data_IF_131336876594
#
_entry.id   IF_131336876594
#
_cell.length_a   1.000
_cell.length_b   1.000
_cell.length_c   1.000
_cell.angle_alpha   90.00
_cell.angle_beta   90.00
_cell.angle_gamma   90.00
#
_symmetry.space_group_name_H-M   'P 1'
#
loop_
_entity.id
_entity.type
_entity.pdbx_description
1 polymer ?
#
# COMPACT_ATOMS: atom_id res chain seq x y z
N UNK A 1 -2.35 0.79 -7.40
CA UNK A 1 -2.23 -0.44 -6.49
C UNK A 1 -1.61 -1.86 -7.49
N UNK A 2 -1.74 -1.48 -8.59
CA UNK A 2 -1.63 -2.85 -9.45
C UNK A 2 0.00 -3.47 -9.74
N UNK A 3 1.14 -3.01 -9.15
CA UNK A 3 2.38 -2.44 -9.14
C UNK A 3 2.77 -3.19 -7.82
N UNK A 4 2.21 -2.85 -7.00
CA UNK A 4 1.92 -3.30 -5.27
C UNK A 4 1.49 -4.63 -5.28
N UNK A 5 0.35 -4.77 -5.78
CA UNK A 5 0.02 -5.96 -6.38
C UNK A 5 0.56 -7.28 -7.08
N UNK A 6 1.08 -7.11 -7.92
CA UNK A 6 2.53 -7.41 -9.09
C UNK A 6 3.38 -8.00 -8.05
N UNK A 7 4.14 -7.01 -7.04
CA UNK A 7 5.14 -7.60 -6.47
C UNK A 7 4.80 -7.94 -5.14
N UNK A 8 4.16 -7.94 -4.52
CA UNK A 8 2.98 -9.22 -4.08
C UNK A 8 3.07 -10.50 -4.44
N UNK A 9 2.83 -10.64 -5.26
CA UNK A 9 3.04 -12.01 -6.34
C UNK A 9 4.12 -12.29 -6.50
N UNK A 10 5.07 -11.73 -6.96
CA UNK A 10 6.07 -12.11 -7.12
C UNK A 10 7.38 -12.26 -6.15
N UNK A 11 6.57 -11.41 -4.75
CA UNK A 11 7.59 -11.82 -3.47
C UNK A 11 7.17 -13.08 -2.96
N UNK A 12 6.28 -13.68 -2.91
CA UNK A 12 5.70 -15.01 -2.34
C UNK A 12 7.14 -16.31 -2.90
N UNK A 13 7.50 -16.53 -3.89
CA UNK A 13 8.64 -17.39 -4.57
C UNK A 13 9.76 -16.83 -3.16
N UNK A 14 9.73 -15.94 -3.08
CA UNK A 14 11.05 -15.22 -2.61
C UNK A 14 10.71 -15.46 -1.04
N UNK A 15 9.86 -15.41 -0.43
CA UNK A 15 9.62 -15.82 0.92
C UNK A 15 9.65 -17.42 1.33
N UNK A 16 9.08 -18.17 0.53
CA UNK A 16 9.28 -19.39 0.48
C UNK A 16 10.40 -20.08 0.18
N UNK A 17 11.61 -19.49 -0.23
CA UNK A 17 12.97 -19.83 -0.54
C UNK A 17 13.72 -19.78 0.84
N UNK A 18 13.53 -18.39 1.06
CA UNK A 18 13.71 -17.82 2.78
C UNK A 18 13.39 -18.75 3.89
N UNK A 19 12.40 -19.09 3.10
CA UNK A 19 11.80 -20.19 4.69
C UNK A 19 12.73 -21.71 4.87
N UNK A 20 12.77 -21.92 3.63
CA UNK A 20 13.89 -23.41 3.24
C UNK A 20 14.99 -23.11 3.30
N UNK A 21 15.81 -21.99 3.46
CA UNK A 21 16.93 -21.72 3.84
C UNK A 21 17.21 -20.84 4.79
N UNK A 22 17.06 -21.10 6.22
CA UNK A 22 17.03 -20.36 7.47
C UNK A 22 17.97 -19.66 7.72
N UNK A 23 19.41 -20.19 6.90
CA UNK A 23 20.83 -19.72 7.55
C UNK A 23 21.35 -18.72 6.36
N UNK A 24 20.61 -18.10 5.81
CA UNK A 24 20.82 -17.04 4.62
C UNK A 24 20.00 -15.78 5.27
N UNK A 25 20.58 -14.91 5.92
CA UNK A 25 20.04 -13.16 6.33
C UNK A 25 19.79 -12.49 4.92
N UNK A 26 20.91 -12.57 4.52
CA UNK A 26 20.78 -11.59 2.88
C UNK A 26 19.60 -11.58 2.54
N UNK A 27 18.43 -12.67 1.96
CA UNK A 27 17.72 -12.63 0.95
C UNK A 27 16.64 -12.14 1.92
N UNK A 28 16.58 -12.41 3.44
CA UNK A 28 15.20 -11.60 4.14
C UNK A 28 15.30 -10.32 4.52
N UNK A 29 16.88 -10.06 4.58
CA UNK A 29 17.06 -8.00 4.87
C UNK A 29 16.38 -7.26 3.26
N UNK A 30 17.22 -7.95 2.14
CA UNK A 30 16.62 -7.90 0.67
C UNK A 30 15.08 -8.02 0.71
N UNK A 31 14.59 -8.43 0.90
CA UNK A 31 12.95 -8.32 0.89
C UNK A 31 12.44 -7.36 1.35
N UNK A 32 12.97 -6.99 3.20
CA UNK A 32 12.03 -6.26 3.77
C UNK A 32 12.46 -5.00 3.02
N UNK A 33 13.95 -4.30 2.40
CA UNK A 33 14.36 -3.53 2.23
C UNK A 33 13.24 -3.12 0.83
N UNK A 34 12.78 -4.34 0.31
CA UNK A 34 11.87 -4.02 -1.01
C UNK A 34 10.47 -3.70 -0.63
N UNK A 35 9.61 -4.76 0.31
CA UNK A 35 8.54 -4.36 0.68
C UNK A 35 8.38 -2.86 1.78
N UNK A 36 9.23 -2.40 2.07
CA UNK A 36 9.59 -1.07 2.70
C UNK A 36 9.26 0.29 1.68
N UNK A 37 9.87 0.04 0.39
CA UNK A 37 9.84 0.44 -0.63
C UNK A 37 8.71 0.43 -1.05
N UNK A 38 7.97 -0.35 -1.57
CA UNK A 38 6.80 -0.60 -2.38
C UNK A 38 5.53 -0.61 -0.51
N UNK A 39 5.21 -0.42 0.44
CA UNK A 39 5.05 0.17 1.13
C UNK A 39 4.84 1.79 1.46
N UNK A 40 5.83 2.64 1.17
CA UNK A 40 6.15 4.26 0.55
C UNK A 40 5.21 4.27 -0.29
N UNK A 41 5.45 3.61 -1.64
CA UNK A 41 4.85 3.71 -2.85
C UNK A 41 2.98 3.42 -2.76
N UNK A 42 2.80 2.67 -2.16
CA UNK A 42 1.60 2.20 -1.64
C UNK A 42 0.47 3.71 -0.56
N UNK A 43 1.58 4.05 0.26
CA UNK A 43 1.24 4.81 1.25
C UNK A 43 1.07 6.30 0.29
N UNK A 44 1.82 6.70 -0.62
CA UNK A 44 1.77 7.95 -1.49
C UNK A 44 0.62 7.70 -3.06
N UNK A 45 0.61 6.36 -3.24
CA UNK A 45 -0.42 6.27 -4.08
C UNK A 45 -1.61 6.79 -3.40
N UNK A 46 -1.74 6.07 -2.44
CA UNK A 46 -3.54 6.09 -1.43
C UNK A 46 -3.49 7.43 -0.97
N UNK A 47 -2.77 8.52 -0.65
CA UNK A 47 -2.95 9.91 -0.20
C UNK A 47 -3.24 10.31 -1.40
N UNK A 48 -2.82 10.35 -2.63
CA UNK A 48 -2.60 11.09 -3.94
C UNK A 48 -4.16 10.99 -4.48
N UNK A 49 -4.68 9.52 -4.24
CA UNK A 49 -5.66 8.96 -4.42
C UNK A 49 -6.73 9.91 -3.32
N UNK A 50 -6.95 9.73 -2.22
CA UNK A 50 -7.39 10.63 -1.16
C UNK A 50 -7.36 11.88 -1.53
N UNK A 51 -6.77 12.76 -1.80
CA UNK A 51 -6.88 14.22 -2.16
C UNK A 51 -7.42 14.46 -3.55
N UNK A 52 -7.21 13.74 -4.33
CA UNK A 52 -8.06 13.85 -5.59
C UNK A 52 -10.00 13.64 -4.98
N UNK A 53 -9.56 12.44 -4.13
CA UNK A 53 -11.25 12.29 -3.73
C UNK A 53 -11.87 13.20 -2.44
N UNK A 54 -11.26 13.89 -2.18
CA UNK A 54 -11.36 14.80 -1.23
C UNK A 54 -12.06 15.85 -2.30
N UNK A 55 -11.40 16.27 -3.03
CA UNK A 55 -11.34 17.67 -4.02
C UNK A 55 -12.70 17.32 -5.08
N UNK A 56 -12.97 16.13 -5.19
CA UNK A 56 -14.25 15.71 -6.10
C UNK A 56 -15.72 15.95 -4.91
N UNK A 57 -15.41 15.68 -3.56
CA UNK A 57 -16.67 15.85 -2.67
C UNK A 57 -16.55 17.22 -2.23
N UNK A 58 -15.34 18.23 -2.20
CA UNK A 58 -15.39 19.11 -1.68
C UNK A 58 -15.64 20.85 -2.52
N UNK A 59 -14.91 20.18 -4.01
CA UNK A 59 -14.84 21.12 -5.21
C UNK A 59 -13.54 22.07 -4.53
N UNK A 60 -12.80 23.07 -5.15
CA UNK A 60 -11.99 24.25 -4.70
C UNK A 60 -12.57 25.22 -6.03
N UNK A 61 -12.99 26.50 -5.31
CA UNK A 61 -13.24 27.78 -6.25
C UNK A 61 -12.17 28.36 -6.98
N UNK A 62 -10.93 28.55 -5.91
CA UNK A 62 -9.69 28.94 -6.43
C UNK A 62 -9.21 28.65 -7.71
N UNK A 63 -9.24 27.00 -7.82
CA UNK A 63 -9.05 26.26 -9.00
C UNK A 63 -9.85 25.91 -10.04
N UNK A 64 -11.24 26.47 -9.57
CA UNK A 64 -12.12 26.10 -10.84
C UNK A 64 -12.78 24.59 -10.73
N UNK A 65 -12.34 24.01 -9.69
CA UNK A 65 -12.62 22.53 -9.33
C UNK A 65 -13.72 22.21 -9.13
N UNK A 66 -15.05 21.69 -9.73
CA UNK A 66 -16.21 21.92 -9.33
C UNK A 66 -16.41 20.21 -8.50
N UNK A 67 -17.30 20.46 -7.88
CA UNK A 67 -17.64 19.21 -6.65
C UNK A 67 -18.69 17.94 -7.72
N UNK A 68 -18.01 17.30 -8.39
CA UNK A 68 -18.00 15.82 -9.53
C UNK A 68 -18.91 14.88 -8.54
N UNK A 69 -18.45 14.75 -7.29
CA UNK A 69 -19.43 13.59 -6.62
C UNK A 69 -21.14 14.13 -6.36
N UNK A 70 -21.71 15.21 -6.38
CA UNK A 70 -22.81 15.53 -6.64
C UNK A 70 -23.77 14.96 -7.83
N UNK A 71 -22.43 15.08 -8.67
CA UNK A 71 -23.50 14.29 -9.55
C UNK A 71 -23.44 12.84 -9.75
N UNK A 72 -22.20 12.30 -9.56
CA UNK A 72 -22.43 10.63 -9.79
C UNK A 72 -22.03 10.20 -8.14
N UNK A 73 -22.99 10.18 -7.70
CA UNK A 73 -22.62 9.31 -6.29
C UNK A 73 -22.28 8.24 -5.99
N UNK A 74 -22.97 7.37 -6.88
CA UNK A 74 -22.31 5.60 -6.99
C UNK A 74 -20.73 5.70 -7.52
N UNK A 75 -20.35 6.50 -7.90
CA UNK A 75 -19.35 6.62 -8.44
C UNK A 75 -18.21 6.50 -7.28
N UNK A 76 -18.37 8.13 -7.11
CA UNK A 76 -17.92 8.61 -5.65
C UNK A 76 -17.71 7.66 -4.50
N UNK A 77 -19.30 7.07 -3.94
CA UNK A 77 -19.33 6.15 -3.15
C UNK A 77 -18.22 4.80 -3.63
N UNK A 78 -18.43 4.42 -4.68
CA UNK A 78 -17.18 3.38 -4.90
C UNK A 78 -15.49 3.63 -5.05
N UNK A 79 -15.41 4.95 -5.38
CA UNK A 79 -14.23 5.32 -5.32
C UNK A 79 -13.53 5.66 -4.03
N UNK A 80 -14.56 5.94 -2.87
CA UNK A 80 -14.24 6.50 -1.43
C UNK A 80 -13.74 5.18 -1.06
N UNK A 81 -15.06 4.53 -1.37
CA UNK A 81 -14.48 2.47 -0.43
C UNK A 81 -13.23 2.46 -1.38
N UNK A 82 -13.13 2.22 -1.81
CA UNK A 82 -11.47 1.51 -2.76
C UNK A 82 -10.30 2.16 -2.04
N UNK A 83 -10.53 4.02 -1.61
CA UNK A 83 -9.17 4.45 -1.08
C UNK A 83 -9.46 3.93 0.53
N UNK A 84 -10.60 3.93 1.12
CA UNK A 84 -10.46 3.83 2.50
C UNK A 84 -9.60 1.75 2.54
N UNK A 85 -10.09 0.96 1.41
CA UNK A 85 -9.76 0.04 1.24
C UNK A 85 -8.31 -0.06 1.26
N UNK A 86 -7.42 0.73 0.02
CA UNK A 86 -5.86 1.37 0.15
C UNK A 86 -5.66 1.74 1.64
N UNK A 87 -5.99 2.71 2.24
CA UNK A 87 -5.39 2.25 3.73
C UNK A 87 -5.32 1.59 4.39
N UNK A 88 -6.51 0.85 4.57
CA UNK A 88 -6.77 -0.42 5.47
C UNK A 88 -5.54 -1.45 4.49
N UNK A 89 -5.23 -1.98 3.43
CA UNK A 89 -4.37 -2.79 3.36
C UNK A 89 -2.55 -2.14 3.11
N UNK A 90 -2.69 -1.02 3.05
CA UNK A 90 -1.25 -0.19 3.75
C UNK A 90 -1.33 -0.20 5.19
N UNK A 91 -1.81 -0.08 6.21
CA UNK A 91 -1.70 -0.47 7.83
C UNK A 91 -1.00 -2.12 7.88
N UNK A 92 -2.04 -2.84 6.71
CA UNK A 92 -1.82 -4.67 7.13
C UNK A 92 -0.35 -4.64 6.51
N UNK A 93 0.01 -4.07 5.54
CA UNK A 93 1.78 -4.43 5.41
C UNK A 93 2.46 -3.52 5.65
N UNK A 94 2.51 -2.69 6.84
CA UNK A 94 3.08 -1.89 7.59
C UNK A 94 3.32 -2.95 8.54
N UNK A 95 1.95 -3.62 9.16
CA UNK A 95 2.04 -4.51 10.27
C UNK A 95 3.29 -5.73 10.11
N UNK A 96 2.76 -6.32 8.70
CA UNK A 96 3.59 -7.54 8.34
C UNK A 96 5.13 -6.96 8.27
N UNK A 97 5.34 -5.41 7.76
CA UNK A 97 7.36 -5.63 7.96
C UNK A 97 7.42 -5.96 8.93
N UNK A 98 7.05 -5.02 9.97
CA UNK A 98 7.04 -4.91 11.41
C UNK A 98 7.48 -6.05 12.03
N UNK A 99 6.36 -6.91 12.02
CA UNK A 99 6.62 -8.60 12.80
C UNK A 99 7.51 -9.17 11.96
N UNK A 100 7.66 -8.94 10.57
CA UNK A 100 8.80 -9.32 9.92
C UNK A 100 10.32 -9.04 10.19
N UNK A 101 10.48 -7.96 10.68
CA UNK A 101 12.03 -7.25 10.92
C UNK A 101 12.28 -7.56 12.36
N UNK A 102 11.38 -7.96 13.16
CA UNK A 102 11.28 -8.28 14.89
C UNK A 102 11.61 -9.65 14.91
N UNK A 103 11.30 -10.62 14.08
CA UNK A 103 11.44 -11.85 13.36
C UNK A 103 12.79 -12.31 13.22
N UNK A 104 13.81 -11.36 12.51
CA UNK A 104 14.74 -11.26 12.09
C UNK A 104 15.68 -10.92 13.52
N UNK A 105 15.47 -10.11 13.80
CA UNK A 105 15.67 -9.22 14.92
C UNK A 105 16.30 -10.18 16.19
N UNK A 106 15.27 -11.10 16.76
CA UNK A 106 15.36 -12.25 17.38
C UNK A 106 15.89 -13.30 17.03
N UNK A 107 16.63 -13.78 16.35
CA UNK A 107 17.19 -14.41 15.35
C UNK A 107 18.90 -14.30 15.64
N UNK A 108 19.07 -13.02 15.54
CA UNK A 108 20.63 -12.23 15.91
C UNK A 108 20.92 -12.33 17.01
#
# INVERSE_FOLDING_TARGET
>A
MALVGGYLVLSLPFSIVAIIRPHAAAPRLFLIILDSVFLVLATAGAASAASVVYLAHNGNQSSNWLAICNQYSDFCNQTSGAVVSAFIVVLIFMFLIVMSSLAIAKKH
#
